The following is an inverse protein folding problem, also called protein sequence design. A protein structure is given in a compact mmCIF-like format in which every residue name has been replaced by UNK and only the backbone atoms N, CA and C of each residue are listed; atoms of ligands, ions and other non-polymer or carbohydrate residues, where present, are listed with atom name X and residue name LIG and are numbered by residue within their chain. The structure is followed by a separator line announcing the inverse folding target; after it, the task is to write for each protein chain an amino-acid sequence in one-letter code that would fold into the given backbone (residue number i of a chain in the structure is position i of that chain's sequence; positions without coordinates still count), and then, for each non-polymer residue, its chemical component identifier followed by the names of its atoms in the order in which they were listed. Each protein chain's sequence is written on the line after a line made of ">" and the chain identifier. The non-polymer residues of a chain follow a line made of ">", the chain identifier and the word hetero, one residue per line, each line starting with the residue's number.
data_IF_382309531378
#
_entry.id   IF_382309531378
#
_cell.length_a   1.000
_cell.length_b   1.000
_cell.length_c   1.000
_cell.angle_alpha   90.00
_cell.angle_beta   90.00
_cell.angle_gamma   90.00
#
_symmetry.space_group_name_H-M   'P 1'
#
loop_
_entity.id
_entity.type
_entity.pdbx_description
1 polymer ?
#
# COMPACT_ATOMS: atom_id res chain seq x y z
N UNK A 1 1.87 14.91 17.12
CA UNK A 1 1.22 14.39 15.96
C UNK A 1 0.96 13.11 16.15
N UNK A 2 -0.34 12.88 15.93
CA UNK A 2 -0.35 11.31 15.76
C UNK A 2 -0.09 10.65 14.71
N UNK A 3 0.66 9.77 14.64
CA UNK A 3 1.27 8.85 13.61
C UNK A 3 0.10 9.08 12.51
N UNK A 4 0.75 9.10 11.48
CA UNK A 4 -0.24 9.27 9.56
C UNK A 4 -0.43 7.50 9.65
N UNK A 5 -1.79 7.50 9.10
CA UNK A 5 -2.30 6.29 9.12
C UNK A 5 -2.76 6.01 7.54
N UNK A 6 -1.51 5.48 7.01
CA UNK A 6 -0.97 5.16 5.00
C UNK A 6 -1.68 3.86 4.81
N UNK A 7 -2.49 4.07 4.02
CA UNK A 7 -2.39 3.17 2.92
C UNK A 7 -1.82 3.21 1.52
N UNK A 8 -0.81 2.27 1.44
CA UNK A 8 0.06 2.12 -0.02
C UNK A 8 -0.87 1.27 -0.92
N UNK A 9 -1.26 2.04 -2.40
CA UNK A 9 -1.29 1.54 -2.91
C UNK A 9 -0.54 0.90 -4.73
N UNK A 10 -0.80 0.23 -5.10
CA UNK A 10 0.17 -0.33 -6.14
C UNK A 10 1.73 -0.13 -5.63
N UNK A 11 1.82 -1.15 -4.60
CA UNK A 11 2.62 -1.11 -3.73
C UNK A 11 3.96 -1.80 -3.82
N UNK A 12 4.21 -2.59 -5.04
CA UNK A 12 5.26 -3.31 -5.92
C UNK A 12 6.37 -4.01 -4.59
N UNK A 13 7.44 -3.70 -4.46
CA UNK A 13 8.18 -4.51 -3.47
C UNK A 13 8.15 -3.40 -2.39
N UNK A 14 7.85 -2.37 -2.47
CA UNK A 14 7.44 -1.38 -1.21
C UNK A 14 8.49 -0.23 -1.26
N UNK A 15 9.08 0.22 -2.20
CA UNK A 15 9.45 1.65 -2.68
C UNK A 15 8.94 2.83 -1.57
N UNK A 16 7.58 3.11 -1.76
CA UNK A 16 6.74 4.06 -0.77
C UNK A 16 6.51 3.94 0.72
N UNK A 17 6.71 2.63 1.00
CA UNK A 17 7.15 2.33 2.44
C UNK A 17 8.34 2.72 2.90
N UNK A 18 9.34 2.19 1.99
CA UNK A 18 10.99 2.63 2.40
C UNK A 18 10.76 3.96 2.26
N UNK A 19 10.72 4.65 1.40
CA UNK A 19 10.73 6.04 1.24
C UNK A 19 9.90 6.82 2.50
N UNK A 20 8.84 6.18 2.73
CA UNK A 20 8.40 7.08 3.95
C UNK A 20 9.07 6.52 5.40
N UNK A 21 9.49 5.37 5.74
CA UNK A 21 10.48 5.59 7.01
C UNK A 21 11.70 6.19 7.03
N UNK A 22 12.06 6.48 5.74
CA UNK A 22 13.51 7.29 5.38
C UNK A 22 13.25 9.19 5.23
N UNK A 23 11.78 8.89 5.37
CA UNK A 23 11.53 10.42 5.31
C UNK A 23 11.13 10.73 7.21
N UNK A 24 11.48 9.88 7.68
CA UNK A 24 11.72 10.10 9.34
C UNK A 24 10.11 10.73 10.10
N UNK A 25 8.70 10.78 9.24
CA UNK A 25 7.49 11.35 9.03
C UNK A 25 6.89 9.82 10.09
N UNK A 26 6.53 10.46 11.62
CA UNK A 26 5.18 9.41 11.90
C UNK A 26 4.56 8.78 11.56
N UNK A 27 4.33 7.59 11.09
CA UNK A 27 3.82 7.02 10.07
C UNK A 27 3.84 5.34 10.33
N UNK A 28 2.28 5.01 10.01
CA UNK A 28 2.21 3.45 9.71
C UNK A 28 1.49 2.97 8.70
N UNK A 29 1.90 2.31 7.91
CA UNK A 29 1.20 1.77 6.87
C UNK A 29 0.20 0.69 7.34
N UNK A 30 -1.03 1.07 7.20
CA UNK A 30 -2.14 0.00 8.10
C UNK A 30 -2.25 -0.74 6.95
N UNK A 31 -2.38 -0.60 5.43
CA UNK A 31 -2.73 -1.58 4.34
C UNK A 31 -1.95 -1.35 3.24
N UNK A 32 -0.81 -2.81 2.54
CA UNK A 32 -0.66 -2.27 1.53
C UNK A 32 -1.18 -3.13 0.33
N UNK A 33 -1.23 -2.98 -1.04
CA UNK A 33 -2.54 -3.73 -1.80
C UNK A 33 -1.01 -3.66 -3.70
N UNK A 34 -1.39 -4.76 -4.03
CA UNK A 34 -0.71 -5.30 -5.33
C UNK A 34 -1.03 -6.72 -5.93
N UNK A 35 -1.58 -6.36 -6.97
CA UNK A 35 -1.61 -7.83 -7.85
C UNK A 35 -0.64 -9.10 -7.86
N UNK A 36 0.57 -8.53 -7.85
CA UNK A 36 1.47 -9.42 -8.49
C UNK A 36 2.29 -9.85 -7.11
N UNK A 37 1.84 -11.05 -7.50
CA UNK A 37 2.38 -12.34 -6.45
C UNK A 37 4.11 -12.01 -5.65
N UNK A 38 4.93 -11.81 -7.02
CA UNK A 38 5.83 -12.26 -6.97
C UNK A 38 6.69 -10.34 -6.03
N UNK A 39 6.20 -9.58 -6.79
CA UNK A 39 6.29 -8.66 -6.16
C UNK A 39 5.74 -8.73 -4.65
N UNK A 40 4.89 -8.95 -3.70
CA UNK A 40 4.40 -9.06 -2.50
C UNK A 40 4.90 -10.41 -1.62
N UNK A 41 5.05 -11.29 -2.24
CA UNK A 41 6.96 -11.88 -1.87
C UNK A 41 7.56 -11.07 -1.25
N UNK A 42 8.52 -10.49 -1.89
CA UNK A 42 9.19 -9.34 -1.85
C UNK A 42 8.93 -8.42 -0.67
N UNK A 43 7.83 -8.02 -1.17
CA UNK A 43 7.43 -7.12 0.08
C UNK A 43 7.46 -7.66 1.22
N UNK A 44 6.77 -8.80 1.52
CA UNK A 44 6.29 -9.47 3.18
C UNK A 44 7.87 -10.04 3.58
N UNK A 45 8.44 -10.28 2.93
CA UNK A 45 9.47 -10.36 2.97
C UNK A 45 10.54 -9.23 3.84
N UNK A 46 10.39 -7.89 3.36
CA UNK A 46 10.99 -6.76 3.77
C UNK A 46 10.01 -5.94 4.99
N UNK A 47 8.51 -6.12 5.04
CA UNK A 47 7.66 -6.16 5.63
C UNK A 47 6.63 -6.96 6.52
N UNK A 48 6.98 -8.14 6.87
CA UNK A 48 6.66 -9.00 7.34
C UNK A 48 5.06 -8.53 8.49
N UNK A 49 5.15 -7.84 8.98
CA UNK A 49 4.33 -7.08 9.71
C UNK A 49 2.80 -6.64 9.25
N UNK A 50 2.94 -5.76 8.24
CA UNK A 50 2.30 -5.12 7.16
C UNK A 50 1.49 -5.56 6.35
N UNK A 51 0.24 -5.72 6.71
CA UNK A 51 -0.75 -5.96 6.15
C UNK A 51 -1.17 -5.70 4.63
N UNK A 52 -0.49 -7.09 3.79
CA UNK A 52 -0.30 -6.91 2.34
C UNK A 52 -1.71 -7.54 2.14
N UNK A 53 -2.82 -7.06 0.56
CA UNK A 53 -3.69 -7.28 0.18
C UNK A 53 -3.12 -7.64 -0.81
N UNK A 54 -3.12 -8.82 -1.70
CA UNK A 54 -3.03 -9.61 -2.61
C UNK A 54 -4.15 -9.47 -4.01
N UNK A 55 -4.98 -7.83 -4.08
CA UNK A 55 -6.25 -7.55 -4.74
C UNK A 55 -6.46 -6.72 -5.60
N UNK A 56 -6.54 -6.54 -6.88
CA UNK A 56 -7.02 -5.20 -7.27
C UNK A 56 -7.40 -4.03 -6.06
N UNK A 57 -7.20 -3.00 -6.46
CA UNK A 57 -7.86 -1.83 -5.91
C UNK A 57 -9.44 -1.47 -6.41
N UNK A 58 -10.10 -1.80 -6.88
CA UNK A 58 -11.44 -2.40 -7.59
C UNK A 58 -11.97 -3.74 -6.75
N UNK A 59 -11.21 -4.26 -6.73
CA UNK A 59 -11.91 -5.52 -5.27
C UNK A 59 -11.84 -5.56 -3.70
N UNK A 60 -11.64 -4.29 -3.53
CA UNK A 60 -11.93 -3.61 -2.01
C UNK A 60 -13.42 -2.67 -2.20
N UNK A 61 -13.97 -3.45 -0.90
CA UNK A 61 -15.28 -2.77 -0.65
C UNK A 61 -15.08 -1.32 0.39
N UNK A 62 -16.03 -0.22 -0.21
CA UNK A 62 -15.91 0.56 0.75
C UNK A 62 -15.85 0.56 2.12
N UNK A 63 -16.75 -0.43 2.41
CA UNK A 63 -16.67 -0.99 4.22
C UNK A 63 -14.96 -1.53 4.19
N UNK A 64 -14.55 -1.68 3.85
CA UNK A 64 -13.08 -2.41 3.95
C UNK A 64 -12.44 -1.07 3.78
N UNK A 65 -12.45 -0.24 2.98
CA UNK A 65 -11.60 0.96 3.19
C UNK A 65 -11.46 1.58 4.46
N UNK A 66 -13.01 2.02 4.88
CA UNK A 66 -13.59 2.81 6.10
C UNK A 66 -12.95 2.01 7.16
N UNK A 67 -12.81 0.96 7.40
CA UNK A 67 -12.40 0.32 8.43
C UNK A 67 -10.82 0.62 8.30
N UNK A 68 -9.83 0.42 7.39
CA UNK A 68 -8.79 0.74 7.45
C UNK A 68 -8.26 2.19 8.11
N UNK A 69 -9.50 3.31 8.47
CA UNK A 69 -9.58 4.63 8.74
C UNK A 69 -7.90 4.94 8.51
N UNK A 70 -7.78 5.24 7.43
CA UNK A 70 -6.50 5.97 6.33
C UNK A 70 -6.29 7.21 6.52
N UNK A 71 -5.54 8.00 6.62
CA UNK A 71 -5.50 9.48 6.72
C UNK A 71 -4.62 10.11 5.56
N UNK A 72 -3.95 9.09 4.98
CA UNK A 72 -2.85 9.08 3.97
C UNK A 72 -2.77 7.92 3.29
N UNK A 73 -2.77 8.91 1.54
CA UNK A 73 -3.09 7.59 0.55
C UNK A 73 -1.34 8.19 -0.36
N UNK A 74 -0.06 6.68 -0.03
CA UNK A 74 0.62 6.75 -0.93
C UNK A 74 0.33 6.21 -2.64
N UNK A 75 1.16 6.06 -3.52
CA UNK A 75 0.38 5.26 -4.85
C UNK A 75 1.40 5.76 -5.77
N UNK A 76 1.43 4.44 -6.71
CA UNK A 76 2.47 4.20 -7.44
C UNK A 76 1.76 3.59 -8.96
N UNK A 77 0.46 3.96 -9.68
CA UNK A 77 -0.32 3.66 -10.88
C UNK A 77 0.23 3.06 -11.81
N UNK A 78 0.44 2.16 -12.15
CA UNK A 78 0.99 2.15 -14.01
C UNK A 78 0.51 2.93 -14.51
N UNK A 79 1.20 3.21 -15.93
CA UNK A 79 0.89 3.39 -17.11
C UNK A 79 0.25 2.86 -17.93
N UNK A 80 -1.00 2.08 -17.63
CA UNK A 80 -1.81 1.15 -18.31
C UNK A 80 -2.79 1.59 -19.45
N UNK A 81 -2.82 1.53 -20.94
CA UNK A 81 -3.85 2.09 -21.60
C UNK A 81 -5.02 1.52 -21.47
N UNK A 82 -6.07 2.49 -21.47
CA UNK A 82 -7.49 2.08 -21.30
C UNK A 82 -8.07 1.57 -22.59
N UNK A 83 -8.22 2.24 -24.05
CA UNK A 83 -8.24 1.12 -25.52
C UNK A 83 -6.79 0.92 -25.49
N UNK A 84 -6.83 -0.18 -27.05
CA UNK A 84 -5.84 -0.46 -27.33
C UNK A 84 -6.31 0.07 -29.29
#
# INVERSE_FOLDING_TARGET
>A
MEPLRVLELYSGIGGMHHALRESHIPAHVVAAIDVNTVANEVYKHNFPHTHLLSKTIEGISLEDFDKLSFNMILMSPPCQPFTS
#
